data_IF_481798515481
#
_entry.id   IF_481798515481
#
_cell.length_a   1.000
_cell.length_b   1.000
_cell.length_c   1.000
_cell.angle_alpha   90.00
_cell.angle_beta   90.00
_cell.angle_gamma   90.00
#
_symmetry.space_group_name_H-M   'P 1'
#
loop_
_entity.id
_entity.type
_entity.pdbx_description
1 polymer ?
#
# COMPACT_ATOMS: atom_id res chain seq x y z
N UNK A 1 31.90 2.24 28.03
CA UNK A 1 31.65 3.10 27.36
C UNK A 1 32.24 2.62 26.15
N UNK A 2 31.77 1.84 25.15
CA UNK A 2 31.91 1.59 23.83
C UNK A 2 31.72 2.78 23.04
N UNK A 3 32.78 2.98 22.31
CA UNK A 3 32.81 4.51 21.35
C UNK A 3 32.31 3.90 20.19
N UNK A 4 31.04 4.41 19.91
CA UNK A 4 29.83 3.61 18.74
C UNK A 4 30.76 5.22 18.21
N UNK A 5 31.25 5.67 17.14
CA UNK A 5 31.26 6.46 16.31
C UNK A 5 30.25 7.04 15.82
N UNK A 6 29.90 8.65 15.49
CA UNK A 6 28.72 9.22 14.59
C UNK A 6 28.20 8.47 14.00
N UNK A 7 28.87 7.40 12.69
CA UNK A 7 28.42 6.77 11.66
C UNK A 7 27.43 5.56 12.47
N UNK A 8 27.99 5.18 13.20
CA UNK A 8 26.59 3.63 14.23
C UNK A 8 25.36 4.28 14.33
N UNK A 9 25.37 5.33 14.74
CA UNK A 9 23.97 5.93 15.38
C UNK A 9 22.71 6.09 14.08
N UNK A 10 23.54 6.52 13.44
CA UNK A 10 22.03 6.26 12.21
C UNK A 10 21.88 5.49 11.22
N UNK A 11 22.95 3.69 11.72
CA UNK A 11 22.88 3.10 10.67
C UNK A 11 21.36 1.92 10.96
N UNK A 12 20.82 1.39 9.60
CA UNK A 12 19.71 0.74 9.69
C UNK A 12 19.70 -0.35 10.62
N UNK A 13 18.76 -1.24 11.35
CA UNK A 13 19.09 -1.95 12.01
C UNK A 13 18.95 -3.29 10.71
N UNK A 14 20.22 -3.56 10.11
CA UNK A 14 20.23 -4.52 8.71
C UNK A 14 19.87 -5.85 8.89
N UNK A 15 20.46 -6.63 9.77
CA UNK A 15 20.08 -7.68 10.45
C UNK A 15 18.29 -7.80 10.21
N UNK A 16 17.53 -6.81 10.89
CA UNK A 16 16.02 -6.97 10.94
C UNK A 16 15.26 -6.29 9.50
N UNK A 17 16.08 -5.42 8.80
CA UNK A 17 15.92 -5.22 7.41
C UNK A 17 16.57 -6.36 6.21
N UNK A 18 17.25 -7.38 6.04
CA UNK A 18 18.07 -8.68 5.36
C UNK A 18 16.68 -9.08 5.92
N UNK A 19 15.93 -9.70 6.70
CA UNK A 19 15.22 -10.31 7.15
C UNK A 19 13.77 -10.23 6.65
N UNK A 20 13.36 -8.91 6.51
CA UNK A 20 12.76 -8.72 6.12
C UNK A 20 12.59 -8.80 4.41
N UNK A 21 13.36 -8.17 3.78
CA UNK A 21 13.79 -8.71 2.03
C UNK A 21 13.93 -10.05 2.10
N UNK A 22 14.47 -10.75 2.67
CA UNK A 22 14.94 -12.02 2.67
C UNK A 22 13.20 -13.03 2.55
N UNK A 23 12.55 -12.69 3.62
CA UNK A 23 11.01 -13.29 3.95
C UNK A 23 10.14 -12.86 2.60
N UNK A 24 10.46 -11.22 2.52
CA UNK A 24 9.44 -10.49 1.22
C UNK A 24 9.80 -11.62 -0.39
N UNK A 25 10.90 -11.56 -0.48
CA UNK A 25 11.61 -12.08 -1.79
C UNK A 25 11.48 -13.73 -1.73
N UNK A 26 11.39 -14.64 -0.59
CA UNK A 26 11.23 -16.10 -0.48
C UNK A 26 9.18 -16.15 -0.81
N UNK A 27 8.80 -15.28 -0.27
CA UNK A 27 7.19 -15.05 0.17
C UNK A 27 6.52 -14.53 -1.44
N UNK A 28 7.14 -14.06 -1.95
CA UNK A 28 6.87 -13.41 -3.40
C UNK A 28 7.50 -14.98 -4.35
N UNK A 29 7.92 -15.45 -4.49
CA UNK A 29 8.23 -16.84 -4.97
C UNK A 29 6.94 -17.56 -5.09
N UNK A 30 6.77 -18.26 -3.55
CA UNK A 30 5.33 -18.93 -3.02
C UNK A 30 4.64 -18.48 -3.54
N UNK A 31 3.93 -17.06 -3.12
CA UNK A 31 2.81 -16.60 -3.68
C UNK A 31 2.37 -16.64 -5.61
N UNK A 32 3.10 -16.62 -6.09
CA UNK A 32 3.39 -16.85 -7.18
C UNK A 32 3.29 -18.11 -7.79
N UNK A 33 3.93 -18.67 -7.08
CA UNK A 33 3.72 -20.34 -7.15
C UNK A 33 2.15 -20.90 -7.12
N UNK A 34 1.86 -20.46 -5.94
CA UNK A 34 -0.05 -20.23 -5.64
C UNK A 34 -0.54 -19.73 -6.83
N UNK A 35 -0.04 -18.47 -7.26
CA UNK A 35 -1.02 -17.89 -8.55
C UNK A 35 -1.15 -18.70 -9.89
N UNK A 36 0.14 -19.21 -9.92
CA UNK A 36 0.22 -20.40 -11.48
C UNK A 36 -0.33 -21.83 -10.92
N UNK A 37 -0.32 -22.25 -9.67
CA UNK A 37 -1.55 -23.03 -9.20
C UNK A 37 -3.05 -22.66 -9.03
N UNK A 38 -3.46 -21.61 -9.13
CA UNK A 38 -4.55 -21.12 -9.27
C UNK A 38 -5.20 -20.43 -10.52
N UNK A 39 -4.30 -20.42 -11.37
CA UNK A 39 -4.37 -19.93 -12.76
C UNK A 39 -5.48 -20.67 -13.84
N UNK A 40 -5.50 -21.55 -13.38
CA UNK A 40 -6.88 -21.64 -14.43
C UNK A 40 -8.47 -21.51 -13.82
N UNK A 41 -8.22 -20.96 -12.30
CA UNK A 41 -9.50 -20.14 -11.95
C UNK A 41 -9.23 -18.79 -11.93
N UNK A 42 -8.86 -18.26 -12.88
CA UNK A 42 -8.65 -16.93 -13.50
C UNK A 42 -9.91 -15.93 -14.09
N UNK A 43 -10.43 -17.09 -14.94
CA UNK A 43 -11.54 -17.06 -15.64
C UNK A 43 -13.13 -16.65 -15.00
N UNK A 44 -13.00 -17.10 -13.12
CA UNK A 44 -14.13 -16.73 -12.70
C UNK A 44 -14.04 -15.60 -11.91
N UNK A 45 -15.27 -15.54 -10.84
CA UNK A 45 -15.49 -14.15 -10.30
C UNK A 45 -14.18 -13.57 -9.22
N UNK A 46 -13.63 -12.36 -9.43
CA UNK A 46 -12.20 -11.80 -8.94
C UNK A 46 -12.74 -12.04 -7.42
N UNK A 47 -13.99 -11.64 -6.74
CA UNK A 47 -13.87 -12.08 -5.20
C UNK A 47 -13.97 -13.66 -4.70
N UNK A 48 -13.81 -14.47 -5.40
CA UNK A 48 -13.89 -15.55 -5.04
C UNK A 48 -12.57 -15.99 -3.13
N UNK A 49 -13.00 -16.90 -2.67
CA UNK A 49 -12.17 -17.30 -1.72
C UNK A 49 -10.59 -17.22 -1.83
N UNK A 50 -10.68 -17.89 -2.68
CA UNK A 50 -8.75 -18.35 -3.24
C UNK A 50 -8.54 -17.04 -3.61
N UNK A 51 -9.00 -16.10 -4.69
CA UNK A 51 -8.20 -14.84 -4.88
C UNK A 51 -8.29 -13.93 -3.87
N UNK A 52 -9.25 -14.12 -2.79
CA UNK A 52 -9.19 -13.16 -1.67
C UNK A 52 -7.49 -13.38 -0.92
N UNK A 53 -8.08 -15.09 -1.02
CA UNK A 53 -6.39 -15.68 -0.09
C UNK A 53 -5.16 -15.27 -0.71
N UNK A 54 -5.10 -15.55 -2.22
CA UNK A 54 -3.99 -15.15 -2.91
C UNK A 54 -3.64 -13.79 -2.47
N UNK A 55 -4.34 -12.84 -2.92
CA UNK A 55 -3.95 -11.15 -2.63
C UNK A 55 -3.61 -10.98 -1.58
N UNK A 56 -3.79 -11.34 -0.02
CA UNK A 56 -3.82 -11.35 1.20
C UNK A 56 -1.86 -12.21 1.41
N UNK A 57 -1.92 -13.19 0.66
CA UNK A 57 -0.86 -13.85 0.61
C UNK A 57 0.75 -13.17 -0.28
N UNK A 58 -0.07 -12.64 -1.48
CA UNK A 58 1.38 -11.19 -2.11
C UNK A 58 1.66 -10.08 -0.87
N UNK A 59 -0.14 -9.39 -0.80
CA UNK A 59 0.39 -8.58 0.78
C UNK A 59 1.42 -8.70 1.73
N UNK A 60 1.08 -9.76 2.44
CA UNK A 60 1.94 -10.49 3.40
C UNK A 60 2.99 -11.07 3.43
N UNK A 61 3.04 -12.30 2.36
CA UNK A 61 4.52 -12.95 2.39
C UNK A 61 5.45 -12.07 1.47
N UNK A 62 5.52 -10.92 0.45
CA UNK A 62 6.50 -10.04 -0.45
C UNK A 62 5.69 -8.79 0.26
N UNK A 63 4.99 -7.97 -0.22
CA UNK A 63 5.05 -6.69 -0.14
C UNK A 63 5.39 -6.11 1.22
N UNK A 64 4.10 -6.19 2.07
CA UNK A 64 4.56 -5.87 3.50
C UNK A 64 5.67 -5.79 4.41
N UNK A 65 6.62 -6.78 4.12
CA UNK A 65 7.88 -7.25 4.53
C UNK A 65 8.61 -6.41 3.73
N UNK A 66 8.97 -6.80 2.29
CA UNK A 66 9.67 -5.59 1.78
C UNK A 66 9.39 -3.94 1.66
N UNK A 67 8.08 -3.57 2.26
CA UNK A 67 7.97 -2.14 2.33
C UNK A 67 8.52 -2.07 3.88
N UNK A 68 8.06 -2.64 4.58
CA UNK A 68 8.79 -2.55 6.05
C UNK A 68 10.27 -2.64 6.31
N UNK A 69 11.04 -3.25 5.48
CA UNK A 69 12.56 -3.22 5.44
C UNK A 69 13.24 -2.26 4.98
N UNK A 70 12.49 -2.04 3.60
CA UNK A 70 12.47 -0.67 2.80
C UNK A 70 12.77 0.68 3.61
N UNK A 71 11.05 0.73 4.67
CA UNK A 71 10.97 2.09 5.26
C UNK A 71 11.87 1.73 6.80
N UNK A 72 12.19 1.15 7.19
CA UNK A 72 13.27 0.21 8.47
C UNK A 72 14.71 1.20 7.93
N UNK A 73 15.10 1.21 6.92
CA UNK A 73 16.63 1.08 6.00
C UNK A 73 16.35 2.55 5.37
N UNK A 74 15.38 3.47 4.70
CA UNK A 74 15.40 4.80 4.30
C UNK A 74 14.95 5.53 5.30
N UNK A 75 14.04 5.26 5.70
CA UNK A 75 13.45 6.35 7.00
C UNK A 75 14.60 7.30 7.68
N UNK A 76 15.40 6.55 8.51
CA UNK A 76 16.59 6.69 9.03
C UNK A 76 17.70 7.84 8.17
N UNK A 77 17.90 7.35 7.01
CA UNK A 77 18.95 7.85 5.69
C UNK A 77 18.19 8.99 5.41
N UNK A 78 16.64 9.11 5.05
CA UNK A 78 15.72 10.74 4.50
C UNK A 78 15.88 11.41 5.91
N UNK A 79 15.92 11.45 7.14
CA UNK A 79 15.49 12.31 7.88
C UNK A 79 16.58 12.37 8.92
N UNK A 80 17.78 12.39 8.79
CA UNK A 80 18.72 11.97 9.48
C UNK A 80 18.41 11.68 11.12
N UNK A 81 17.67 10.33 11.59
CA UNK A 81 17.30 10.32 12.71
C UNK A 81 17.54 8.51 12.76
N UNK A 82 17.69 8.03 14.46
CA UNK A 82 17.52 6.85 14.37
C UNK A 82 16.31 5.99 14.27
N UNK A 83 16.38 4.79 14.43
CA UNK A 83 15.34 4.00 14.20
C UNK A 83 14.90 4.02 15.48
N UNK A 84 13.23 4.35 16.59
CA UNK A 84 12.79 3.88 17.56
C UNK A 84 12.19 3.13 17.48
N UNK A 85 12.66 2.28 17.74
CA UNK A 85 11.85 0.58 18.57
C UNK A 85 12.00 -0.31 17.48
N UNK A 86 13.29 -0.60 17.38
CA UNK A 86 13.77 -1.60 16.83
C UNK A 86 13.48 -2.86 17.55
N UNK A 87 13.21 -3.35 18.50
CA UNK A 87 12.98 -4.31 18.96
C UNK A 87 11.61 -4.66 18.83
N UNK A 88 10.67 -3.35 19.16
CA UNK A 88 9.17 -3.67 18.44
C UNK A 88 8.83 -4.06 17.72
N UNK A 89 9.51 -3.44 16.80
CA UNK A 89 9.67 -4.07 15.02
C UNK A 89 10.31 -5.38 14.87
N UNK A 90 11.10 -6.01 15.75
CA UNK A 90 11.49 -7.24 15.18
C UNK A 90 10.11 -7.84 16.12
N UNK A 91 9.23 -7.87 17.15
CA UNK A 91 8.57 -8.66 17.56
C UNK A 91 6.81 -8.30 16.47
N UNK A 92 7.23 -7.03 16.43
CA UNK A 92 5.68 -6.81 14.96
C UNK A 92 6.16 -7.88 13.64
N UNK A 93 7.88 -8.01 13.35
CA UNK A 93 7.81 -8.98 11.72
C UNK A 93 7.27 -10.68 12.57
N UNK A 94 7.83 -11.02 13.31
CA UNK A 94 7.13 -12.56 14.23
C UNK A 94 5.61 -12.26 13.97
N UNK A 95 5.53 -11.85 14.54
CA UNK A 95 3.53 -11.41 14.32
C UNK A 95 3.23 -11.81 13.23
N UNK A 96 3.77 -10.59 11.91
CA UNK A 96 3.31 -10.86 10.52
C UNK A 96 3.97 -11.83 9.75
N UNK A 97 4.71 -12.41 10.04
CA UNK A 97 5.31 -13.95 9.58
C UNK A 97 4.59 -15.34 9.92
N UNK A 98 3.54 -14.95 10.96
CA UNK A 98 2.60 -16.12 11.86
C UNK A 98 1.24 -15.90 11.76
N UNK A 99 1.03 -14.72 11.25
CA UNK A 99 -0.51 -14.06 11.32
C UNK A 99 -0.57 -13.82 9.64
N UNK A 100 0.15 -13.64 9.26
CA UNK A 100 -0.02 -13.68 7.67
C UNK A 100 -0.65 -15.03 6.76
N UNK A 101 0.94 -15.91 6.77
CA UNK A 101 0.27 -17.34 6.60
C UNK A 101 -1.14 -17.98 7.16
N UNK A 102 -1.52 -17.63 8.48
CA UNK A 102 -2.66 -18.08 9.39
C UNK A 102 -3.87 -17.27 8.16
N UNK A 103 -3.88 -16.35 8.21
CA UNK A 103 -4.83 -15.17 6.97
C UNK A 103 -5.26 -15.79 6.21
N UNK A 104 -3.89 -16.16 5.39
CA UNK A 104 -3.59 -16.68 3.57
C UNK A 104 -4.91 -18.09 3.69
N UNK A 105 -4.40 -19.22 4.82
CA UNK A 105 -5.00 -20.70 4.99
C UNK A 105 -6.08 -20.83 5.06
N UNK A 106 -6.65 -19.47 6.26
CA UNK A 106 -8.27 -18.96 6.11
C UNK A 106 -8.72 -18.87 5.41
N UNK A 107 -8.55 -17.85 4.52
CA UNK A 107 -9.71 -17.50 3.56
C UNK A 107 -9.55 -18.37 2.21
N UNK A 108 -8.10 -19.01 1.71
CA UNK A 108 -8.57 -19.87 0.83
C UNK A 108 -9.27 -20.55 0.65
N UNK A 109 -9.51 -21.49 2.01
CA UNK A 109 -10.39 -22.45 2.49
C UNK A 109 -11.70 -21.84 2.71
N UNK A 110 -11.99 -20.61 3.05
CA UNK A 110 -13.24 -19.88 3.36
C UNK A 110 -13.89 -20.15 4.88
N UNK A 111 -12.16 -21.32 5.49
CA UNK A 111 -12.54 -21.31 7.42
C UNK A 111 -12.69 -19.86 7.63
N UNK A 112 -13.80 -20.01 8.29
CA UNK A 112 -14.47 -18.16 9.07
C UNK A 112 -14.10 -18.85 10.21
N UNK A 113 -13.33 -19.60 10.81
CA UNK A 113 -13.60 -19.82 12.50
C UNK A 113 -12.99 -18.70 13.67
N UNK A 114 -12.67 -18.78 14.60
CA UNK A 114 -11.84 -18.46 15.57
C UNK A 114 -10.39 -17.73 15.01
N UNK A 115 -9.92 -19.59 14.01
CA UNK A 115 -8.77 -18.85 14.04
C UNK A 115 -8.44 -17.68 12.75
N UNK A 116 -9.35 -17.69 11.96
CA UNK A 116 -9.85 -16.26 10.82
C UNK A 116 -9.17 -14.80 12.39
N UNK A 117 -9.80 -14.91 13.28
CA UNK A 117 -9.97 -13.60 13.59
C UNK A 117 -8.42 -13.66 14.63
N UNK A 118 -8.02 -14.66 15.14
CA UNK A 118 -6.84 -14.60 15.70
C UNK A 118 -5.53 -14.35 14.61
N UNK A 119 -5.58 -15.08 13.52
CA UNK A 119 -4.56 -14.51 12.61
C UNK A 119 -4.79 -13.28 12.52
N UNK A 120 -6.30 -12.87 11.91
CA UNK A 120 -5.85 -11.29 11.51
C UNK A 120 -5.82 -10.12 12.69
N UNK A 121 -5.70 -10.70 14.19
CA UNK A 121 -5.89 -10.04 15.01
C UNK A 121 -3.90 -9.37 14.85
N UNK A 122 -2.77 -10.73 14.64
CA UNK A 122 -1.79 -10.70 15.02
C UNK A 122 -1.58 -10.09 13.74
N UNK A 123 -1.71 -9.92 12.34
CA UNK A 123 -1.32 -9.32 11.59
C UNK A 123 -1.83 -7.50 12.00
N UNK A 124 -2.74 -7.19 12.33
CA UNK A 124 -3.28 -6.03 12.35
C UNK A 124 -2.47 -5.33 13.70
N UNK A 125 -2.31 -6.28 14.54
CA UNK A 125 -1.46 -5.82 16.00
C UNK A 125 0.61 -5.85 15.27
N UNK A 126 0.71 -6.47 14.43
CA UNK A 126 1.89 -6.37 13.51
C UNK A 126 2.10 -4.79 12.91
N UNK A 127 1.19 -4.74 12.47
CA UNK A 127 0.85 -3.62 11.38
C UNK A 127 1.08 -1.97 12.15
N UNK A 128 0.07 -2.11 13.32
CA UNK A 128 -0.27 -0.56 14.13
C UNK A 128 0.92 -0.76 14.58
N UNK A 129 2.03 -1.79 15.30
CA UNK A 129 3.07 -2.12 15.74
C UNK A 129 4.29 -0.94 15.22
N UNK A 130 4.46 -1.54 13.71
CA UNK A 130 4.92 -0.87 12.68
C UNK A 130 4.42 0.84 12.58
N UNK A 131 3.56 0.84 12.07
CA UNK A 131 2.99 2.19 12.19
C UNK A 131 3.52 3.17 13.52
N UNK A 132 3.67 3.00 14.40
CA UNK A 132 4.25 3.19 15.55
C UNK A 132 5.35 3.54 15.80
N UNK A 133 6.11 2.54 15.53
CA UNK A 133 8.10 3.12 15.22
C UNK A 133 8.49 3.59 14.42
N UNK A 134 7.34 3.60 13.12
CA UNK A 134 7.98 4.66 11.90
C UNK A 134 7.03 6.16 12.39
N UNK A 135 6.29 6.31 13.24
CA UNK A 135 5.75 7.29 13.58
C UNK A 135 7.06 8.32 14.62
N UNK A 136 6.91 6.94 15.40
CA UNK A 136 7.87 7.67 16.52
C UNK A 136 9.38 7.96 15.90
N UNK A 137 9.71 7.43 14.95
CA UNK A 137 11.06 7.73 14.15
C UNK A 137 10.61 9.06 13.58
N UNK A 138 9.59 9.41 12.90
CA UNK A 138 9.43 11.13 11.81
C UNK A 138 9.53 11.75 12.99
N UNK A 139 8.59 11.28 14.11
CA UNK A 139 8.79 12.81 15.68
C UNK A 139 9.74 12.95 15.90
N UNK A 140 11.35 12.08 15.11
CA UNK A 140 12.34 12.85 15.93
C UNK A 140 13.38 14.10 14.99
N UNK A 141 12.46 14.23 13.49
CA UNK A 141 12.95 14.65 12.39
C UNK A 141 12.88 16.04 12.99
N UNK A 142 13.79 17.45 12.67
CA UNK A 142 14.08 18.54 12.68
C UNK A 142 12.82 19.06 12.05
N UNK A 143 12.21 18.46 10.87
CA UNK A 143 11.71 18.99 9.35
C UNK A 143 10.93 17.36 8.71
N UNK A 144 9.69 17.96 8.25
CA UNK A 144 8.95 16.98 7.66
C UNK A 144 8.86 17.33 6.58
N UNK A 145 9.16 16.75 5.54
CA UNK A 145 9.56 17.51 3.42
C UNK A 145 8.22 16.61 3.29
N UNK A 146 7.67 16.98 2.15
CA UNK A 146 6.88 16.65 1.33
C UNK A 146 6.45 15.01 0.85
N UNK A 147 7.81 14.10 1.54
CA UNK A 147 7.93 12.90 1.05
C UNK A 147 7.22 12.56 2.73
N UNK A 148 8.37 12.74 3.40
CA UNK A 148 7.82 12.54 4.79
C UNK A 148 6.35 12.56 5.44
N UNK A 149 5.33 13.97 4.62
CA UNK A 149 3.96 13.71 4.40
C UNK A 149 3.28 12.84 3.83
N UNK A 150 3.83 12.12 3.12
CA UNK A 150 3.43 11.19 2.26
C UNK A 150 3.11 9.81 3.09
N UNK A 151 4.54 9.73 3.06
CA UNK A 151 5.07 8.59 4.46
C UNK A 151 4.17 8.32 5.13
N UNK A 152 3.44 9.61 6.08
CA UNK A 152 2.61 9.77 7.42
C UNK A 152 1.11 9.32 7.11
N UNK A 153 0.70 9.85 5.63
CA UNK A 153 -0.68 9.38 4.83
C UNK A 153 -0.83 8.26 4.61
N UNK A 154 0.40 7.33 4.15
CA UNK A 154 0.10 5.83 3.86
C UNK A 154 0.10 4.87 5.15
N UNK A 155 1.03 5.48 6.26
CA UNK A 155 0.90 4.93 7.68
C UNK A 155 -0.42 5.04 8.06
N UNK A 156 -1.43 6.14 7.97
CA UNK A 156 -2.59 6.41 8.76
C UNK A 156 -3.34 5.40 7.87
N UNK A 157 -3.23 5.05 6.74
CA UNK A 157 -4.84 4.55 5.42
C UNK A 157 -4.41 2.84 5.87
N UNK A 158 -2.85 2.49 6.33
CA UNK A 158 -2.08 1.26 6.51
C UNK A 158 -3.48 0.94 7.70
N UNK A 159 -2.80 1.87 8.62
CA UNK A 159 -3.35 1.39 9.72
C UNK A 159 -5.50 1.52 10.02
N UNK A 160 -5.56 2.01 9.13
CA UNK A 160 -7.25 1.89 9.12
C UNK A 160 -7.75 0.34 8.21
N UNK A 161 -7.09 0.24 7.06
CA UNK A 161 -6.98 -1.06 6.09
C UNK A 161 -6.87 -2.10 7.31
N UNK A 162 -5.77 -2.05 7.87
CA UNK A 162 -5.86 -3.20 8.73
C UNK A 162 -6.79 -3.32 9.59
N UNK A 163 -7.22 -2.47 10.62
CA UNK A 163 -8.90 -2.23 11.14
C UNK A 163 -9.83 -2.82 10.02
N UNK A 164 -9.82 -1.95 9.46
CA UNK A 164 -11.10 -2.81 8.56
C UNK A 164 -10.90 -3.75 8.09
N UNK A 165 -9.91 -4.34 8.07
CA UNK A 165 -9.50 -6.12 7.84
C UNK A 165 -10.09 -6.91 8.90
N UNK A 166 -9.61 -7.10 10.33
CA UNK A 166 -9.94 -6.96 11.13
C UNK A 166 -11.54 -6.92 11.57
N UNK A 167 -12.08 -5.89 10.92
CA UNK A 167 -13.54 -5.63 11.45
C UNK A 167 -14.24 -6.88 10.15
N UNK A 168 -13.80 -6.46 9.27
CA UNK A 168 -14.66 -7.79 8.29
C UNK A 168 -14.04 -9.23 8.37
N UNK A 169 -13.12 -9.78 8.98
CA UNK A 169 -12.72 -11.03 10.12
C UNK A 169 -13.52 -11.57 10.68
N UNK A 170 -13.85 -10.12 11.62
CA UNK A 170 -15.25 -10.76 12.54
C UNK A 170 -16.31 -11.16 12.16
N UNK A 171 -16.63 -9.81 10.70
CA UNK A 171 -17.86 -10.46 10.16
C UNK A 171 -18.26 -11.82 9.68
N UNK A 172 -17.11 -11.81 9.22
CA UNK A 172 -17.28 -13.35 8.52
C UNK A 172 -17.07 -14.69 9.34
N UNK A 173 -16.67 -14.41 10.45
CA UNK A 173 -17.18 -15.36 11.68
C UNK A 173 -18.60 -15.21 12.11
N UNK A 174 -18.77 -14.01 12.77
CA UNK A 174 -20.29 -14.02 13.08
C UNK A 174 -20.75 -12.58 12.64
N UNK A 175 -21.80 -12.84 11.29
CA UNK A 175 -22.39 -11.23 10.81
C UNK A 175 -22.74 -10.85 11.80
N UNK A 176 -22.13 -9.29 11.79
CA UNK A 176 -23.20 -8.04 12.77
C UNK A 176 -23.14 -6.96 11.75
N UNK A 177 -22.66 -7.10 10.58
CA UNK A 177 -23.01 -5.35 9.64
C UNK A 177 -24.04 -5.25 9.03
N UNK A 178 -25.09 -4.36 9.57
CA UNK A 178 -25.96 -4.12 8.67
C UNK A 178 -26.61 -4.10 7.43
N UNK A 179 -24.88 -4.19 6.58
CA UNK A 179 -25.14 -4.31 4.59
C UNK A 179 -24.22 -5.10 4.59
N UNK A 180 -24.36 -4.90 3.15
CA UNK A 180 -23.55 -6.47 2.39
C UNK A 180 -22.00 -5.91 2.62
N UNK A 181 -20.74 -6.67 3.41
CA UNK A 181 -19.73 -7.09 3.47
C UNK A 181 -18.72 -6.54 2.22
N UNK A 182 -19.69 -6.70 1.21
CA UNK A 182 -18.72 -6.21 -0.20
C UNK A 182 -18.58 -4.84 -0.15
N UNK A 183 -19.29 -3.24 0.50
CA UNK A 183 -18.87 -2.50 0.32
C UNK A 183 -17.87 -2.31 1.54
N UNK A 184 -17.54 -2.70 2.73
CA UNK A 184 -16.33 -2.48 3.20
C UNK A 184 -15.06 -3.18 2.58
N UNK A 185 -15.43 -4.24 2.30
CA UNK A 185 -14.63 -5.14 1.09
C UNK A 185 -13.70 -4.19 0.50
N UNK A 186 -14.93 -3.29 -0.60
CA UNK A 186 -14.33 -2.19 -1.23
C UNK A 186 -13.11 -1.00 -0.39
N UNK A 187 -13.98 -0.72 0.53
CA UNK A 187 -13.23 0.28 1.39
C UNK A 187 -11.52 -0.16 1.76
N UNK A 188 -12.16 -1.26 2.36
CA UNK A 188 -10.98 -2.17 3.12
C UNK A 188 -9.75 -2.21 1.58
N UNK A 189 -9.71 -2.45 0.42
CA UNK A 189 -9.05 -2.70 -0.30
C UNK A 189 -8.52 -1.38 -1.43
N UNK A 190 -9.71 -0.50 -1.45
CA UNK A 190 -8.40 0.96 -1.46
C UNK A 190 -8.27 2.15 -0.75
N UNK A 191 -8.22 1.81 0.73
CA UNK A 191 -7.39 2.20 1.76
C UNK A 191 -6.30 1.38 1.63
N UNK A 192 -5.80 -0.41 1.67
CA UNK A 192 -4.89 -0.67 1.16
C UNK A 192 -4.02 -0.48 0.18
N UNK A 193 -4.54 -0.35 -1.23
CA UNK A 193 -4.12 -0.20 -2.50
C UNK A 193 -3.33 1.37 -3.00
N UNK A 194 -4.51 2.75 -2.56
CA UNK A 194 -4.14 3.53 -2.92
C UNK A 194 -3.90 4.41 -1.62
N UNK A 195 -4.47 4.10 -1.22
CA UNK A 195 -4.25 4.69 0.40
C UNK A 195 -3.06 5.01 1.34
N UNK A 196 -2.28 3.43 1.32
CA UNK A 196 -1.48 2.61 2.06
C UNK A 196 -0.09 2.89 0.62
N UNK A 197 -0.21 1.73 -0.52
CA UNK A 197 0.65 1.89 -1.07
C UNK A 197 0.95 2.77 -2.28
N UNK A 198 0.03 3.33 -3.09
CA UNK A 198 0.38 4.21 -4.10
C UNK A 198 0.79 5.41 -3.20
N UNK A 199 0.39 6.25 -1.97
CA UNK A 199 0.87 7.49 -1.33
C UNK A 199 2.13 6.71 -0.93
N UNK A 200 2.83 5.90 -0.73
CA UNK A 200 4.19 5.54 0.05
C UNK A 200 5.08 5.61 -1.22
N UNK A 201 4.68 5.00 -2.42
CA UNK A 201 5.66 5.47 -3.57
C UNK A 201 5.34 6.32 -4.55
N UNK A 202 4.34 6.87 -4.00
CA UNK A 202 4.42 8.77 -4.74
C UNK A 202 5.46 9.34 -3.98
N UNK A 203 5.05 9.30 -2.86
CA UNK A 203 6.13 10.15 -1.47
C UNK A 203 7.68 9.73 -2.03
N UNK A 204 8.00 8.72 -1.66
CA UNK A 204 8.98 7.79 -1.98
C UNK A 204 10.00 8.58 -3.58
N UNK A 205 8.97 7.86 -4.72
CA UNK A 205 9.73 7.92 -5.93
C UNK A 205 9.99 9.76 -5.84
N UNK A 206 9.35 10.53 -5.71
CA UNK A 206 9.93 12.30 -5.73
C UNK A 206 11.36 12.40 -5.17
N UNK A 207 11.16 11.63 -3.90
CA UNK A 207 13.13 11.52 -3.13
C UNK A 207 13.95 10.92 -3.90
N UNK A 208 13.61 9.59 -3.98
CA UNK A 208 14.56 9.04 -4.94
C UNK A 208 14.91 9.83 -6.02
N UNK A 209 13.95 9.93 -6.89
CA UNK A 209 14.20 10.93 -8.23
C UNK A 209 15.25 12.01 -7.93
N UNK A 210 15.06 12.70 -6.96
CA UNK A 210 15.82 13.81 -6.24
C UNK A 210 17.47 13.76 -6.11
N UNK A 211 17.23 12.68 -5.23
CA UNK A 211 18.61 12.31 -4.46
C UNK A 211 19.42 11.74 -6.01
N UNK A 212 19.02 10.18 -6.89
CA UNK A 212 19.98 9.83 -7.48
C UNK A 212 19.76 10.26 -8.92
N UNK A 213 19.02 11.43 -9.17
CA UNK A 213 19.44 12.07 -10.79
C UNK A 213 20.23 13.41 -10.61
N UNK A 214 20.00 13.73 -8.98
CA UNK A 214 20.46 15.59 -9.02
C UNK A 214 19.70 16.10 -9.17
N UNK A 215 18.69 16.10 -9.34
CA UNK A 215 17.30 16.96 -9.65
C UNK A 215 16.76 17.77 -8.68
N UNK A 216 17.60 18.68 -8.17
CA UNK A 216 17.13 19.50 -7.23
C UNK A 216 16.75 20.71 -7.56
N UNK A 217 15.89 21.95 -6.45
CA UNK A 217 15.16 22.81 -6.73
C UNK A 217 14.53 22.68 -7.51
N UNK A 218 13.36 21.53 -7.72
CA UNK A 218 12.13 21.54 -8.51
C UNK A 218 11.32 21.99 -7.26
N UNK A 219 10.36 22.89 -7.98
CA UNK A 219 9.12 23.24 -7.30
C UNK A 219 8.10 22.38 -7.40
N UNK A 220 7.82 22.08 -5.30
CA UNK A 220 6.91 21.26 -5.07
C UNK A 220 5.14 21.29 -5.10
N UNK A 221 5.08 22.25 -5.75
CA UNK A 221 3.52 23.14 -5.78
C UNK A 221 2.60 21.64 -6.07
N UNK A 222 3.22 20.65 -7.25
CA UNK A 222 2.43 19.98 -8.09
C UNK A 222 1.87 18.59 -7.16
N UNK A 223 3.11 18.63 -6.51
CA UNK A 223 3.05 17.63 -5.63
C UNK A 223 2.63 17.58 -3.98
N UNK A 224 2.75 18.72 -3.75
CA UNK A 224 2.04 19.29 -2.02
C UNK A 224 -0.03 19.11 -2.79
N UNK A 225 -0.23 19.43 -3.80
CA UNK A 225 -1.70 19.43 -4.38
C UNK A 225 -1.74 18.20 -4.84
N UNK A 226 -1.49 17.51 -5.18
CA UNK A 226 -1.12 15.67 -5.53
C UNK A 226 -1.67 15.33 -3.86
N UNK A 227 -0.58 15.59 -2.52
CA UNK A 227 -1.07 15.05 -1.93
C UNK A 227 -2.34 15.03 -1.03
N UNK A 228 -3.21 16.73 -1.16
CA UNK A 228 -4.04 17.25 -0.53
C UNK A 228 -5.88 16.26 -1.58
N UNK A 229 -5.28 16.46 -2.68
CA UNK A 229 -6.31 15.85 -3.44
C UNK A 229 -6.44 14.42 -3.13
N UNK A 230 -5.42 13.86 -3.14
CA UNK A 230 -5.20 12.24 -3.15
C UNK A 230 -6.04 11.78 -0.97
N UNK A 231 -5.40 12.38 -0.05
CA UNK A 231 -5.66 12.44 1.36
C UNK A 231 -7.13 12.64 1.31
N UNK A 232 -7.64 14.16 0.62
CA UNK A 232 -9.19 14.08 0.15
C UNK A 232 -9.83 13.43 -0.14
N UNK A 233 -9.52 12.61 -1.49
CA UNK A 233 -9.85 11.58 -2.40
C UNK A 233 -10.41 10.02 -1.62
N UNK A 234 -9.39 9.49 -0.65
CA UNK A 234 -8.80 8.51 -0.24
C UNK A 234 -10.38 8.63 0.90
N UNK A 235 -10.15 9.82 1.76
CA UNK A 235 -11.32 10.33 2.90
C UNK A 235 -12.75 9.91 2.42
N UNK A 236 -12.60 10.81 1.27
CA UNK A 236 -14.43 11.08 0.69
C UNK A 236 -14.58 9.07 0.18
N UNK A 237 -13.63 8.51 -0.15
CA UNK A 237 -14.39 7.33 -0.95
C UNK A 237 -14.74 6.35 0.18
N UNK A 238 -13.74 6.35 1.37
CA UNK A 238 -13.55 5.99 2.52
C UNK A 238 -14.97 5.69 3.27
N UNK A 239 -15.08 7.30 3.29
CA UNK A 239 -16.59 7.50 3.78
C UNK A 239 -18.06 7.55 2.93
N UNK A 240 -17.48 7.25 1.77
CA UNK A 240 -18.71 6.53 0.78
C UNK A 240 -18.99 5.28 0.90
N UNK A 241 -18.49 4.27 1.08
CA UNK A 241 -18.02 2.96 0.94
C UNK A 241 -18.69 2.58 2.49
N UNK A 242 -18.16 3.29 3.77
CA UNK A 242 -18.25 2.78 4.82
C UNK A 242 -19.35 2.84 5.38
N UNK A 243 -20.43 4.29 5.08
CA UNK A 243 -20.88 4.32 5.75
C UNK A 243 -22.20 4.89 4.54
N UNK A 244 -21.81 5.99 3.46
CA UNK A 244 -22.83 6.70 2.67
C UNK A 244 -23.78 6.17 1.83
N UNK A 245 -22.68 4.79 0.98
CA UNK A 245 -23.39 3.83 0.31
C UNK A 245 -24.73 2.71 1.02
N UNK A 246 -23.75 2.40 1.77
CA UNK A 246 -24.71 1.37 1.95
C UNK A 246 -25.66 1.50 3.29
N UNK A 247 -25.89 2.86 3.74
CA UNK A 247 -27.02 3.49 4.82
C UNK A 247 -27.59 4.04 4.18
N UNK A 248 -27.46 4.92 3.29
CA UNK A 248 -28.41 6.03 2.11
C UNK A 248 -28.48 6.13 1.01
N UNK A 249 -27.81 4.72 0.29
CA UNK A 249 -27.79 5.20 -1.37
C UNK A 249 -26.77 6.30 -1.69
N UNK A 250 -25.92 6.91 -0.86
CA UNK A 250 -25.78 8.16 -2.03
C UNK A 250 -24.24 7.69 -2.15
N UNK A 251 -24.04 7.90 -3.54
CA UNK A 251 -22.78 7.16 -3.94
C UNK A 251 -22.02 8.21 -4.74
N UNK A 252 -22.37 9.48 -4.73
CA UNK A 252 -21.72 10.87 -5.04
C UNK A 252 -20.62 11.27 -4.91
N UNK A 253 -20.03 10.81 -2.93
CA UNK A 253 -19.39 11.17 -2.09
C UNK A 253 -18.46 10.11 -2.57
N UNK A 254 -18.62 9.11 -2.58
CA UNK A 254 -17.33 8.61 -3.38
C UNK A 254 -17.04 8.55 -4.82
N UNK A 255 -17.76 8.78 -6.07
CA UNK A 255 -17.80 9.54 -7.43
C UNK A 255 -16.63 10.60 -7.12
N UNK A 256 -17.00 11.36 -6.43
CA UNK A 256 -16.14 12.51 -5.91
C UNK A 256 -14.55 12.08 -5.08
N UNK A 257 -14.76 11.24 -4.50
CA UNK A 257 -13.50 10.61 -4.15
C UNK A 257 -12.35 9.99 -4.92
N UNK A 258 -13.16 8.99 -6.20
CA UNK A 258 -12.12 8.67 -7.07
C UNK A 258 -12.06 9.58 -8.24
N UNK A 259 -12.76 10.87 -8.47
CA UNK A 259 -12.28 11.87 -9.04
C UNK A 259 -10.77 12.50 -8.51
N UNK A 260 -11.15 13.20 -7.14
CA UNK A 260 -9.62 13.85 -6.50
C UNK A 260 -8.40 12.72 -6.12
N UNK A 261 -8.64 11.50 -6.21
CA UNK A 261 -7.57 10.07 -6.17
C UNK A 261 -6.90 10.32 -7.97
N UNK A 262 -7.70 10.35 -8.89
CA UNK A 262 -7.26 10.71 -10.64
C UNK A 262 -6.44 11.76 -10.49
N UNK A 263 -7.08 13.22 -10.00
CA UNK A 263 -6.10 14.39 -9.95
C UNK A 263 -5.18 14.09 -9.22
N UNK A 264 -4.95 13.52 -7.86
CA UNK A 264 -3.88 12.65 -6.98
C UNK A 264 -2.76 12.17 -8.19
N UNK A 265 -2.77 11.55 -9.29
CA UNK A 265 -2.15 10.17 -9.91
C UNK A 265 -1.24 11.53 -11.10
N UNK A 266 -2.46 11.93 -11.76
CA UNK A 266 -1.85 13.28 -12.88
C UNK A 266 -1.31 14.22 -12.14
N UNK A 267 -1.19 14.33 -10.98
CA UNK A 267 -0.99 15.76 -10.07
C UNK A 267 0.73 15.41 -9.72
N UNK A 268 1.01 13.85 -9.78
CA UNK A 268 1.93 13.05 -9.35
C UNK A 268 3.08 12.77 -10.66
N UNK A 269 2.51 12.35 -11.82
CA UNK A 269 2.89 12.30 -12.72
C UNK A 269 3.65 13.80 -13.55
N UNK A 270 2.90 15.06 -13.12
CA UNK A 270 3.17 16.57 -13.45
C UNK A 270 4.29 16.70 -12.41
N UNK A 271 4.41 16.49 -11.44
CA UNK A 271 5.31 16.58 -10.56
C UNK A 271 6.96 16.03 -10.54
N UNK A 272 6.68 14.64 -11.24
CA UNK A 272 7.67 13.48 -11.29
C UNK A 272 8.42 14.25 -12.48
N UNK A 273 7.49 14.58 -13.87
CA UNK A 273 8.18 15.50 -14.99
C UNK A 273 8.77 16.69 -14.84
N UNK A 274 8.56 17.54 -13.64
CA UNK A 274 9.11 18.82 -13.14
C UNK A 274 10.38 17.95 -12.61
N UNK A 275 10.22 17.50 -11.48
CA UNK A 275 12.01 16.92 -11.11
C UNK A 275 12.61 16.45 -12.32
N UNK A 276 11.95 15.67 -13.05
CA UNK A 276 12.83 15.03 -14.34
C UNK A 276 13.59 15.95 -15.07
N UNK A 277 12.84 17.14 -15.43
CA UNK A 277 13.43 18.39 -16.41
C UNK A 277 14.36 19.18 -16.08
N UNK A 278 14.81 18.70 -14.39
CA UNK A 278 15.84 19.75 -13.59
C UNK A 278 17.09 18.24 -13.44
N UNK A 279 17.17 17.18 -13.88
CA UNK A 279 18.05 16.36 -13.72
C UNK A 279 19.58 16.51 -14.56
N UNK A 280 20.51 16.34 -13.59
CA UNK A 280 21.32 16.25 -14.41
C UNK A 280 22.30 15.02 -15.01
N UNK A 281 21.99 14.39 -14.56
CA UNK A 281 22.04 12.78 -15.01
C UNK A 281 21.35 12.86 -16.43
N UNK A 282 22.27 12.47 -17.58
CA UNK A 282 21.49 12.22 -18.85
C UNK A 282 20.58 10.98 -19.26
N UNK A 283 21.74 10.17 -18.95
CA UNK A 283 21.05 8.40 -19.13
C UNK A 283 20.77 7.85 -17.70
N UNK A 284 19.71 7.17 -17.98
CA UNK A 284 18.77 6.69 -17.05
C UNK A 284 18.93 5.04 -17.09
N UNK A 285 19.47 4.85 -15.42
CA UNK A 285 19.88 3.10 -15.60
C UNK A 285 18.56 2.16 -15.70
N UNK A 286 18.75 0.81 -15.49
CA UNK A 286 17.49 0.56 -15.27
C UNK A 286 16.33 0.83 -14.46
N UNK A 287 16.87 1.11 -12.88
CA UNK A 287 16.24 1.15 -12.05
C UNK A 287 15.10 2.74 -12.50
N UNK A 288 15.16 3.48 -13.24
CA UNK A 288 15.01 4.65 -13.75
C UNK A 288 13.35 4.21 -14.78
N UNK A 289 14.43 3.05 -15.30
CA UNK A 289 13.35 3.02 -16.34
C UNK A 289 12.37 1.81 -16.01
N UNK A 290 12.04 1.31 -15.27
CA UNK A 290 11.44 0.67 -14.22
C UNK A 290 10.24 1.75 -13.46
N UNK A 291 10.66 2.73 -13.10
CA UNK A 291 10.12 3.67 -12.23
C UNK A 291 9.25 4.56 -13.04
N UNK A 292 9.73 4.97 -14.49
CA UNK A 292 9.02 5.39 -15.77
C UNK A 292 7.50 4.84 -16.23
N UNK A 293 8.37 3.13 -16.00
CA UNK A 293 7.22 2.61 -16.49
C UNK A 293 6.06 2.18 -15.64
N UNK A 294 6.33 1.95 -14.21
CA UNK A 294 5.41 1.82 -13.18
C UNK A 294 4.69 3.10 -13.08
N UNK A 295 4.88 4.78 -13.45
CA UNK A 295 3.93 5.71 -13.62
C UNK A 295 3.22 5.53 -14.81
N UNK A 296 3.58 5.16 -15.80
CA UNK A 296 2.71 4.67 -16.92
C UNK A 296 1.63 3.74 -16.69
N UNK A 297 2.18 2.65 -15.98
CA UNK A 297 1.37 1.67 -15.95
C UNK A 297 0.42 2.26 -14.82
N UNK A 298 0.55 2.80 -14.00
CA UNK A 298 -0.58 3.23 -12.59
C UNK A 298 -1.00 4.86 -13.62
N UNK A 299 -1.02 4.88 -14.51
CA UNK A 299 -1.94 6.01 -15.39
C UNK A 299 -3.15 5.12 -16.55
N UNK A 300 -2.79 3.87 -16.83
CA UNK A 300 -2.94 3.29 -17.38
C UNK A 300 -4.09 2.28 -16.81
N UNK A 301 -3.83 2.04 -15.32
CA UNK A 301 -4.37 1.52 -13.95
C UNK A 301 -5.46 2.29 -14.01
N UNK A 302 -5.83 3.83 -14.34
CA UNK A 302 -6.40 4.79 -13.72
C UNK A 302 -7.40 4.58 -14.34
N UNK A 303 -7.02 4.77 -16.04
CA UNK A 303 -7.99 5.26 -17.55
C UNK A 303 -9.08 3.90 -17.25
N UNK A 304 -8.44 2.91 -16.91
CA UNK A 304 -9.18 1.39 -16.62
C UNK A 304 -10.54 1.68 -15.66
N UNK A 305 -9.94 1.88 -14.41
CA UNK A 305 -11.00 2.56 -13.65
C UNK A 305 -12.07 3.39 -13.82
N UNK A 306 -11.54 4.54 -14.20
CA UNK A 306 -12.52 5.26 -14.74
C UNK A 306 -13.33 4.65 -16.07
N UNK A 307 -13.46 3.87 -16.79
CA UNK A 307 -13.93 3.44 -17.81
C UNK A 307 -14.80 2.15 -17.23
N UNK A 308 -14.59 1.66 -16.08
CA UNK A 308 -15.39 0.81 -15.29
C UNK A 308 -16.24 1.55 -14.60
N UNK A 309 -15.95 2.58 -14.00
CA UNK A 309 -17.21 3.80 -13.25
C UNK A 309 -18.03 4.12 -14.19
N UNK A 310 -17.49 4.36 -15.46
CA UNK A 310 -18.51 5.07 -15.86
C UNK A 310 -19.59 4.20 -16.84
N UNK A 311 -19.95 2.46 -16.17
CA UNK A 311 -20.83 1.53 -16.69
C UNK A 311 -21.22 1.39 -18.05
N UNK A 312 -22.13 0.74 -18.43
CA UNK A 312 -22.64 0.39 -19.78
C UNK A 312 -21.52 -0.54 -20.89
N UNK A 313 -20.72 -1.50 -19.75
CA UNK A 313 -20.61 -2.58 -20.64
C UNK A 313 -20.83 -3.80 -20.46
N UNK A 314 -21.04 -5.07 -20.90
CA UNK A 314 -21.19 -6.04 -21.15
C UNK A 314 -20.74 -6.67 -19.46
N UNK A 315 -21.19 -7.36 -19.09
CA UNK A 315 -20.29 -8.25 -17.79
C UNK A 315 -19.37 -8.98 -17.86
N UNK A 316 -19.17 -9.85 -19.30
CA UNK A 316 -17.87 -10.21 -19.69
C UNK A 316 -16.64 -9.10 -20.21
N UNK A 317 -17.13 -8.03 -20.41
CA UNK A 317 -16.05 -7.08 -20.62
C UNK A 317 -16.11 -6.41 -19.04
N UNK A 318 -16.78 -6.01 -18.31
CA UNK A 318 -16.27 -5.22 -16.86
C UNK A 318 -15.69 -6.51 -16.39
N UNK A 319 -15.98 -8.21 -16.47
CA UNK A 319 -14.75 -8.80 -16.04
C UNK A 319 -13.60 -8.51 -16.42
N UNK A 320 -13.60 -8.91 -17.54
CA UNK A 320 -11.95 -8.51 -18.23
C UNK A 320 -11.82 -7.50 -17.54
N UNK A 321 -11.75 -6.19 -17.54
CA UNK A 321 -11.52 -5.02 -17.24
C UNK A 321 -11.24 -5.34 -15.23
N UNK A 322 -12.15 -5.48 -14.47
CA UNK A 322 -11.52 -5.83 -13.22
C UNK A 322 -10.19 -6.66 -13.60
N UNK A 323 -10.01 -7.68 -13.85
CA UNK A 323 -8.97 -8.50 -14.26
C UNK A 323 -7.83 -7.63 -14.72
N UNK A 324 -8.10 -7.02 -15.91
CA UNK A 324 -6.95 -5.92 -16.29
C UNK A 324 -6.80 -4.94 -15.56
N UNK A 325 -7.61 -4.15 -15.01
CA UNK A 325 -7.32 -3.50 -13.79
C UNK A 325 -6.47 -3.93 -12.64
N UNK A 326 -6.62 -4.61 -11.89
CA UNK A 326 -5.87 -5.62 -10.66
C UNK A 326 -4.27 -6.02 -11.16
N UNK A 327 -4.47 -6.72 -12.50
CA UNK A 327 -2.97 -7.10 -12.84
C UNK A 327 -2.15 -5.66 -13.27
N UNK A 328 -2.74 -4.66 -13.89
CA UNK A 328 -2.00 -3.51 -14.31
C UNK A 328 -1.70 -2.46 -12.89
N UNK A 329 -2.09 -2.76 -12.39
CA UNK A 329 -2.19 -2.12 -10.97
C UNK A 329 -0.93 -2.89 -9.98
N UNK A 330 -0.58 -3.64 -10.33
CA UNK A 330 -0.13 -4.44 -9.67
C UNK A 330 1.83 -3.85 -10.22
N UNK A 331 1.75 -3.58 -11.59
CA UNK A 331 2.74 -3.07 -12.30
C UNK A 331 2.84 -1.93 -12.48
N UNK A 332 1.95 -0.96 -11.98
CA UNK A 332 2.14 0.71 -11.78
C UNK A 332 1.34 0.91 -10.94
#
# INVERSE_FOLDING_TARGET
>A
MSNTGLATQFAPPFKLVNAHFLFGILGFVVAALFLNYFSPELSGHYLTPKFIGLTHAFVFFWFLPVVFGALLQMLPVLFEVPVRGVKTAGFAFALLAIGGPGVYSHLVNMNTSVGLIATSSFVTLAILLYCSVFFRTLLQAKKIDLTGWHVIAALCCLAFAALAGLVLAFHLHKPFLPYAHTFFLRGHAHLAAFGFFAFLVMGVAYKLTEMFLLAYGAPKTAGKISLSCGTTGVTLLSIGFFWLEPMKGISWVGDLGTILIGLSVILFAVQMRVILSKRMKRKLDAPWQHTIAAVVWLLVAFALAATMRLGGHSPDVEHGLGIAYGFIGLLG
#
